data_IF_560949074282
#
_entry.id   IF_560949074282
#
_cell.length_a   1.000
_cell.length_b   1.000
_cell.length_c   1.000
_cell.angle_alpha   90.00
_cell.angle_beta   90.00
_cell.angle_gamma   90.00
#
_symmetry.space_group_name_H-M   'P 1'
#
loop_
_entity.id
_entity.type
_entity.pdbx_description
1 polymer ?
#
# COMPACT_ATOMS: atom_id res chain seq x y z
N UNK A 1 -26.51 10.48 -10.76
CA UNK A 1 -25.88 9.96 -10.08
C UNK A 1 -24.31 9.52 -10.30
N UNK A 2 -23.37 9.47 -9.92
CA UNK A 2 -21.91 9.21 -10.24
C UNK A 2 -22.11 7.08 -10.48
N UNK A 3 -21.81 6.98 -11.69
CA UNK A 3 -21.76 5.17 -11.45
C UNK A 3 -20.41 4.88 -10.25
N UNK A 4 -20.85 4.49 -9.21
CA UNK A 4 -19.78 3.96 -8.23
C UNK A 4 -18.98 3.05 -8.38
N UNK A 5 -19.95 2.00 -9.21
CA UNK A 5 -18.73 0.71 -9.29
C UNK A 5 -18.02 1.01 -10.72
N UNK A 6 -18.25 1.83 -11.45
CA UNK A 6 -17.23 2.41 -12.73
C UNK A 6 -15.88 2.88 -12.12
N UNK A 7 -16.36 4.20 -10.99
CA UNK A 7 -15.16 4.87 -10.26
C UNK A 7 -14.55 3.42 -9.48
N UNK A 8 -14.89 2.80 -9.11
CA UNK A 8 -14.18 1.64 -8.44
C UNK A 8 -13.06 0.88 -9.69
N UNK A 9 -13.60 0.12 -10.53
CA UNK A 9 -13.08 -0.12 -11.44
C UNK A 9 -11.93 0.98 -11.96
N UNK A 10 -12.20 1.85 -12.51
CA UNK A 10 -11.06 2.61 -12.39
C UNK A 10 -9.64 3.14 -11.79
N UNK A 11 -10.15 3.03 -10.42
CA UNK A 11 -9.10 3.11 -9.26
C UNK A 11 -8.39 2.23 -9.54
N UNK A 12 -9.21 0.65 -9.30
CA UNK A 12 -8.50 -0.46 -9.56
C UNK A 12 -7.51 -0.45 -10.62
N UNK A 13 -7.80 -0.22 -11.58
CA UNK A 13 -7.05 -0.33 -12.94
C UNK A 13 -5.76 0.71 -12.26
N UNK A 14 -6.04 1.92 -11.52
CA UNK A 14 -4.43 2.21 -11.73
C UNK A 14 -3.61 1.80 -10.35
N UNK A 15 -4.13 1.08 -9.52
CA UNK A 15 -3.70 0.23 -8.46
C UNK A 15 -2.52 -0.65 -9.24
N UNK A 16 -3.89 -1.57 -10.18
CA UNK A 16 -2.81 -2.48 -11.28
C UNK A 16 -1.91 -2.60 -12.20
N UNK A 17 -1.77 -1.42 -12.50
CA UNK A 17 -0.80 -0.96 -13.26
C UNK A 17 0.87 -0.88 -12.42
N UNK A 18 0.54 -0.38 -11.42
CA UNK A 18 1.70 -0.42 -10.00
C UNK A 18 1.68 -2.07 -9.66
N UNK A 19 0.74 -3.00 -9.44
CA UNK A 19 1.00 -4.11 -9.18
C UNK A 19 1.05 -5.50 -10.16
N UNK A 20 1.34 -4.75 -11.51
CA UNK A 20 1.22 -6.09 -12.42
C UNK A 20 -0.34 -7.04 -12.23
N UNK A 21 -0.99 -6.11 -11.99
CA UNK A 21 -2.33 -7.15 -11.92
C UNK A 21 -2.12 -8.14 -11.08
N UNK A 22 -1.18 -8.36 -9.91
CA UNK A 22 -0.77 -9.81 -9.07
C UNK A 22 -1.04 -9.10 -7.53
N UNK A 23 -2.33 -8.34 -7.33
CA UNK A 23 -2.54 -7.32 -5.99
C UNK A 23 -3.62 -8.40 -5.79
N UNK A 24 -3.27 -9.15 -4.15
CA UNK A 24 -4.55 -9.97 -4.07
C UNK A 24 -5.49 -8.67 -2.55
N UNK A 25 -6.78 -9.27 -2.49
CA UNK A 25 -7.73 -8.42 -1.66
C UNK A 25 -7.11 -7.80 -0.49
N UNK A 26 -6.63 -8.10 0.17
CA UNK A 26 -5.39 -8.45 1.72
C UNK A 26 -4.23 -7.74 1.52
N UNK A 27 -3.63 -7.55 0.30
CA UNK A 27 -2.71 -6.46 0.08
C UNK A 27 -3.05 -5.19 -0.34
N UNK A 28 -4.30 -5.22 -0.76
CA UNK A 28 -4.68 -3.96 -1.23
C UNK A 28 -5.00 -3.07 -0.23
N UNK A 29 -5.86 -3.68 0.71
CA UNK A 29 -6.56 -3.34 2.35
C UNK A 29 -5.11 -2.46 2.98
N UNK A 30 -4.25 -3.51 3.21
CA UNK A 30 -2.58 -3.07 3.70
C UNK A 30 -2.18 -1.71 3.06
N UNK A 31 -2.79 -1.72 1.85
CA UNK A 31 -1.73 -0.51 1.15
C UNK A 31 -2.72 0.21 0.87
N UNK A 32 -3.92 0.68 1.28
CA UNK A 32 -4.72 1.80 1.45
C UNK A 32 -4.73 1.79 3.05
N UNK A 33 -4.39 1.26 3.73
CA UNK A 33 -4.37 1.71 4.98
C UNK A 33 -2.80 2.87 5.16
N UNK A 34 -1.39 2.11 4.23
CA UNK A 34 -0.43 2.97 4.57
C UNK A 34 -0.83 4.39 3.39
N UNK A 35 -1.33 4.21 2.29
CA UNK A 35 -1.35 4.81 1.70
C UNK A 35 -2.33 6.39 2.69
N UNK A 36 -3.13 5.81 3.16
CA UNK A 36 -3.94 7.75 3.96
C UNK A 36 -3.18 7.40 5.62
N UNK A 37 -2.62 6.68 5.84
CA UNK A 37 -1.96 6.95 7.24
C UNK A 37 -0.23 6.60 7.23
N UNK A 38 0.38 6.80 6.22
CA UNK A 38 1.98 7.22 6.39
C UNK A 38 2.66 7.64 7.81
N UNK A 39 3.10 6.38 8.54
CA UNK A 39 4.17 6.27 9.77
C UNK A 39 3.48 5.19 10.62
N UNK A 40 2.27 4.77 10.07
CA UNK A 40 1.69 3.96 10.71
C UNK A 40 3.15 2.84 11.10
N UNK A 41 2.62 1.78 12.46
CA UNK A 41 3.22 0.95 12.69
C UNK A 41 2.31 -0.82 12.38
N UNK A 42 3.59 -1.54 12.35
CA UNK A 42 3.19 -2.73 12.23
C UNK A 42 1.86 -3.45 13.48
N UNK A 43 1.75 -2.89 14.46
CA UNK A 43 0.97 -3.39 15.40
C UNK A 43 -0.40 -2.26 15.16
N UNK A 44 -0.68 -1.53 15.26
CA UNK A 44 -1.41 -0.12 14.39
C UNK A 44 -1.78 -0.29 13.74
N UNK A 45 -1.01 -1.00 12.61
CA UNK A 45 -2.29 -1.68 11.27
C UNK A 45 -2.41 -2.83 11.63
N UNK A 46 -2.29 -3.63 12.18
CA UNK A 46 -3.07 -5.13 12.39
C UNK A 46 -4.11 -4.30 13.41
N UNK A 47 -4.24 -3.75 14.17
CA UNK A 47 -5.43 -3.28 14.98
C UNK A 47 -6.18 -2.42 13.59
N UNK A 48 -6.17 -1.37 13.10
CA UNK A 48 -6.55 -1.15 12.26
C UNK A 48 -7.28 -1.78 11.08
N UNK A 49 -6.67 -3.27 10.37
CA UNK A 49 -7.03 -4.24 9.67
C UNK A 49 -8.11 -5.12 10.26
N UNK A 50 -7.87 -4.84 11.90
CA UNK A 50 -8.44 -6.35 12.66
C UNK A 50 -7.83 -7.54 12.31
N UNK A 51 -6.63 -7.40 11.62
CA UNK A 51 -6.00 -8.56 11.16
C UNK A 51 -4.71 -9.14 11.78
N UNK A 52 -4.22 -10.35 12.00
CA UNK A 52 -3.11 -10.95 12.32
C UNK A 52 -2.06 -10.53 11.85
N UNK A 53 -0.93 -10.33 12.89
CA UNK A 53 0.03 -9.05 12.66
C UNK A 53 0.92 -9.87 11.44
N UNK A 54 1.00 -11.85 11.81
CA UNK A 54 1.75 -12.34 10.80
C UNK A 54 1.66 -12.49 9.31
N UNK A 55 0.05 -12.41 8.81
CA UNK A 55 -0.63 -12.35 7.45
C UNK A 55 -0.59 -11.12 7.33
N UNK A 56 -0.15 -10.03 7.70
CA UNK A 56 0.42 -8.28 7.55
C UNK A 56 1.83 -8.37 7.24
N UNK A 57 2.62 -9.01 8.13
CA UNK A 57 4.08 -9.25 7.74
C UNK A 57 4.33 -9.51 6.22
N UNK A 58 3.33 -10.63 6.24
CA UNK A 58 3.85 -11.66 4.30
C UNK A 58 3.42 -10.44 3.07
N UNK A 59 1.97 -9.66 3.82
CA UNK A 59 1.33 -8.16 2.72
C UNK A 59 2.02 -7.58 2.93
N UNK A 60 2.60 -6.57 3.66
CA UNK A 60 4.02 -5.79 3.66
C UNK A 60 5.05 -6.18 3.01
N UNK A 61 5.38 -7.06 3.17
CA UNK A 61 6.71 -8.00 1.93
C UNK A 61 6.53 -7.48 0.45
N UNK A 62 5.14 -8.28 0.56
CA UNK A 62 4.83 -8.43 -1.06
C UNK A 62 4.86 -6.64 -1.42
N UNK A 63 4.41 -5.92 -0.79
CA UNK A 63 4.11 -4.61 -1.20
C UNK A 63 5.43 -3.89 -1.19
N UNK A 64 6.54 -4.13 0.06
CA UNK A 64 7.22 -4.09 -0.19
C UNK A 64 8.65 -4.53 -1.49
N UNK A 65 9.86 -3.64 -1.21
CA UNK A 65 11.16 -4.52 -2.20
C UNK A 65 11.54 -5.28 -1.46
N UNK A 66 11.76 -6.93 -1.56
CA UNK A 66 12.85 -7.85 -1.00
C UNK A 66 14.12 -8.46 -1.99
N UNK A 67 14.83 -9.29 -1.36
CA UNK A 67 15.34 -10.26 -1.96
C UNK A 67 14.77 -11.61 -1.93
N UNK A 68 14.39 -12.48 -3.07
CA UNK A 68 13.69 -13.73 -2.74
C UNK A 68 15.11 -14.65 -2.73
N UNK A 69 14.62 -16.04 -2.54
CA UNK A 69 15.40 -16.96 -2.71
C UNK A 69 16.33 -17.03 -3.16
N UNK A 70 15.79 -16.42 -4.52
CA UNK A 70 17.19 -16.68 -5.53
C UNK A 70 18.02 -15.47 -5.02
N UNK A 71 18.01 -14.38 -5.08
CA UNK A 71 18.34 -13.39 -4.69
C UNK A 71 18.45 -12.36 -5.55
N UNK A 72 17.13 -12.54 -6.81
CA UNK A 72 16.06 -11.65 -7.36
C UNK A 72 15.47 -10.26 -6.50
N UNK A 73 15.53 -9.71 -7.25
CA UNK A 73 14.39 -8.49 -6.21
C UNK A 73 13.45 -8.55 -6.55
N UNK A 74 12.54 -8.89 -5.64
CA UNK A 74 10.78 -8.87 -5.72
C UNK A 74 10.00 -8.20 -4.86
N UNK A 75 8.52 -7.84 -5.19
CA UNK A 75 7.47 -7.29 -4.50
C UNK A 75 7.31 -6.05 -5.40
N UNK A 76 6.39 -5.20 -4.80
CA UNK A 76 5.53 -4.15 -5.49
C UNK A 76 6.50 -3.17 -5.48
N UNK A 77 7.27 -3.01 -4.31
CA UNK A 77 7.98 -1.59 -4.23
C UNK A 77 7.37 -0.49 -4.20
N UNK A 78 6.47 -0.43 -3.42
CA UNK A 78 5.06 0.39 -3.40
C UNK A 78 5.41 1.03 -1.78
N UNK A 79 6.03 0.50 -0.83
CA UNK A 79 5.76 0.36 0.70
C UNK A 79 7.57 0.28 0.87
N UNK A 80 8.10 1.09 2.21
CA UNK A 80 8.95 0.91 2.84
C UNK A 80 9.30 1.02 4.18
N UNK A 81 10.00 0.07 4.68
CA UNK A 81 10.17 0.52 6.40
C UNK A 81 11.19 1.33 6.54
N UNK A 82 10.81 2.51 7.42
CA UNK A 82 11.91 3.08 7.80
C UNK A 82 11.73 2.60 9.63
N UNK A 83 13.14 2.97 10.04
CA UNK A 83 13.31 2.97 11.62
C UNK A 83 12.72 4.40 12.07
N UNK A 84 11.49 4.39 13.29
CA UNK A 84 11.13 5.55 13.65
C UNK A 84 12.04 6.60 14.53
N UNK A 85 11.97 7.92 14.28
CA UNK A 85 12.79 8.69 14.88
C UNK A 85 12.72 8.86 15.88
N UNK A 86 11.34 9.07 16.69
CA UNK A 86 11.06 9.44 18.05
C UNK A 86 11.27 7.99 18.94
N UNK A 87 11.13 7.12 18.11
CA UNK A 87 11.50 5.61 18.62
C UNK A 87 12.32 4.33 18.26
N UNK A 88 13.77 4.38 17.59
CA UNK A 88 14.44 3.95 17.35
C UNK A 88 14.11 2.41 17.38
N UNK A 89 13.53 1.65 18.16
CA UNK A 89 13.07 0.76 18.65
C UNK A 89 11.75 -0.26 17.35
N UNK A 90 11.47 1.03 16.96
CA UNK A 90 9.87 0.48 16.13
C UNK A 90 10.53 0.91 14.63
N UNK A 91 9.68 0.39 13.73
CA UNK A 91 9.66 0.36 12.27
C UNK A 91 8.46 0.70 12.02
N UNK A 92 8.51 1.84 11.20
CA UNK A 92 7.06 2.75 10.41
C UNK A 92 6.56 2.57 8.99
N UNK A 93 6.14 2.37 8.30
CA UNK A 93 5.91 2.17 7.09
C UNK A 93 5.11 3.43 6.27
N UNK A 94 6.02 3.24 5.16
CA UNK A 94 5.79 4.78 4.35
C UNK A 94 6.17 4.25 3.29
N UNK A 95 5.42 5.30 1.74
CA UNK A 95 5.52 4.59 0.57
C UNK A 95 6.65 5.34 0.26
N UNK A 96 7.49 3.86 -0.44
CA UNK A 96 8.18 4.28 -1.57
C UNK A 96 8.24 4.98 -2.74
N UNK A 97 8.75 5.80 -3.25
CA UNK A 97 9.26 7.13 -4.62
C UNK A 97 7.83 6.38 -5.58
N UNK A 98 7.92 4.96 -5.75
CA UNK A 98 6.85 4.10 -6.46
C UNK A 98 5.09 4.30 -5.93
N UNK A 99 5.18 3.86 -4.78
CA UNK A 99 4.36 4.27 -4.05
C UNK A 99 3.82 6.10 -4.12
N UNK A 100 4.76 6.93 -3.99
CA UNK A 100 4.15 8.24 -4.17
C UNK A 100 3.50 8.66 -5.59
N UNK A 101 3.93 7.86 -6.31
CA UNK A 101 3.49 7.95 -7.60
C UNK A 101 2.14 7.16 -8.14
N UNK A 102 1.64 6.19 -7.11
CA UNK A 102 0.57 5.42 -7.07
C UNK A 102 -0.85 6.63 -6.55
N UNK A 103 -0.20 7.26 -5.46
CA UNK A 103 -0.80 7.77 -4.55
C UNK A 103 -1.29 9.16 -5.32
N UNK A 104 -0.04 9.43 -6.10
CA UNK A 104 -0.10 10.83 -6.79
C UNK A 104 -1.36 10.48 -7.93
N UNK A 105 -1.55 9.56 -8.78
CA UNK A 105 -2.08 9.12 -9.69
C UNK A 105 -3.80 8.94 -9.33
N UNK A 106 -4.16 8.17 -8.27
CA UNK A 106 -5.03 8.02 -7.53
C UNK A 106 -5.83 9.09 -7.25
N UNK A 107 -4.99 10.17 -6.71
CA UNK A 107 -5.48 11.60 -6.03
C UNK A 107 -5.87 12.39 -7.19
N UNK A 108 -5.14 12.34 -8.42
CA UNK A 108 -5.56 13.25 -9.73
C UNK A 108 -6.55 12.73 -10.28
N UNK A 109 -7.13 11.01 -9.83
CA UNK A 109 -8.38 10.61 -10.53
C UNK A 109 -9.63 10.84 -10.15
N UNK A 110 -9.24 10.68 -8.50
CA UNK A 110 -10.51 11.23 -7.30
C UNK A 110 -10.28 12.72 -7.65
N UNK A 111 -9.68 13.51 -7.91
CA UNK A 111 -9.98 15.06 -8.28
C UNK A 111 -11.00 15.36 -10.08
N UNK A 112 -10.43 14.63 -11.14
CA UNK A 112 -11.06 14.43 -12.19
C UNK A 112 -12.78 14.05 -11.73
N UNK A 113 -12.71 13.58 -10.67
CA UNK A 113 -14.04 12.58 -10.62
C UNK A 113 -14.52 13.29 -9.74
N UNK A 114 -14.01 14.57 -9.34
CA UNK A 114 -14.86 15.78 -7.97
C UNK A 114 -15.60 14.58 -6.75
N UNK A 115 -14.32 14.36 -6.21
CA UNK A 115 -14.53 13.12 -5.15
C UNK A 115 -13.78 13.58 -4.13
N UNK A 116 -12.61 14.63 -4.15
CA UNK A 116 -12.09 15.28 -3.18
C UNK A 116 -11.23 16.31 -3.83
#
# INVERSE_FOLDING_TARGET
>A
MKNNLKILEETFNIVYKYTKKDLVGTQLAALLAVLNNEGINMIELADYLDSPQGSLSRNIKKLSKFKNSKGEMDGFNLIELRQDYENRRTYALYLSEKGRRLRADLNKKLKELNLI
#
